data_IF_419351268025
#
_entry.id   IF_419351268025
#
_cell.length_a   1.000
_cell.length_b   1.000
_cell.length_c   1.000
_cell.angle_alpha   90.00
_cell.angle_beta   90.00
_cell.angle_gamma   90.00
#
_symmetry.space_group_name_H-M   'P 1'
#
loop_
_entity.id
_entity.type
_entity.pdbx_description
1 polymer ?
#
# COMPACT_ATOMS: atom_id res chain seq x y z
N UNK A 1 -40.48 21.50 -82.86
CA UNK A 1 -38.83 20.78 -82.75
C UNK A 1 -38.39 21.86 -81.50
N UNK A 2 -38.73 21.48 -80.69
CA UNK A 2 -38.45 22.26 -78.93
C UNK A 2 -37.46 20.92 -78.41
N UNK A 3 -35.92 21.66 -78.29
CA UNK A 3 -34.41 20.92 -77.87
C UNK A 3 -34.56 21.46 -76.44
N UNK A 4 -34.64 20.84 -76.05
CA UNK A 4 -34.70 21.22 -73.88
C UNK A 4 -33.03 20.57 -73.38
N UNK A 5 -32.30 21.54 -73.34
CA UNK A 5 -31.20 21.46 -72.52
C UNK A 5 -31.10 21.39 -71.48
N UNK A 6 -30.43 19.86 -71.00
CA UNK A 6 -30.29 19.42 -69.28
C UNK A 6 -29.58 19.93 -68.60
N UNK A 7 -29.31 21.25 -67.73
CA UNK A 7 -28.67 21.61 -67.17
C UNK A 7 -27.92 20.07 -65.92
N UNK A 8 -26.82 20.08 -65.87
CA UNK A 8 -26.49 18.90 -64.84
C UNK A 8 -25.45 19.99 -63.81
N UNK A 9 -26.41 19.78 -62.28
CA UNK A 9 -25.71 20.79 -61.44
C UNK A 9 -24.81 19.54 -60.73
N UNK A 10 -23.25 19.60 -60.71
CA UNK A 10 -22.02 19.04 -59.89
C UNK A 10 -22.64 19.16 -58.60
N UNK A 11 -22.96 18.74 -57.51
CA UNK A 11 -22.72 19.06 -56.21
C UNK A 11 -21.34 18.96 -55.64
N UNK A 12 -20.74 19.41 -55.86
CA UNK A 12 -19.28 18.95 -54.32
C UNK A 12 -19.59 18.95 -53.09
N UNK A 13 -20.09 18.35 -52.64
CA UNK A 13 -19.86 18.25 -51.16
C UNK A 13 -18.54 18.30 -50.75
N UNK A 14 -18.68 19.27 -49.72
CA UNK A 14 -17.70 19.62 -48.60
C UNK A 14 -17.65 18.55 -47.52
N UNK A 15 -16.89 17.53 -47.32
CA UNK A 15 -17.01 16.73 -46.45
C UNK A 15 -15.92 17.28 -44.95
N UNK A 16 -16.74 18.01 -43.77
CA UNK A 16 -15.86 18.66 -42.75
C UNK A 16 -14.81 17.97 -42.02
N UNK A 17 -13.66 18.31 -42.31
CA UNK A 17 -12.38 17.48 -42.12
C UNK A 17 -13.31 17.61 -39.83
N UNK A 18 -13.61 16.40 -39.54
CA UNK A 18 -13.89 16.64 -38.07
C UNK A 18 -12.59 16.51 -37.52
N UNK A 19 -12.12 17.37 -36.58
CA UNK A 19 -10.89 17.45 -35.76
C UNK A 19 -11.47 16.51 -34.88
N UNK A 20 -10.89 15.28 -34.54
CA UNK A 20 -11.20 14.57 -33.43
C UNK A 20 -10.33 15.48 -32.18
N UNK A 21 -10.83 15.65 -31.25
CA UNK A 21 -10.09 15.98 -30.36
C UNK A 21 -8.62 15.11 -29.48
N UNK A 22 -7.57 15.02 -29.82
CA UNK A 22 -6.43 14.22 -29.13
C UNK A 22 -6.63 14.45 -27.95
N UNK A 23 -7.45 13.51 -27.12
CA UNK A 23 -7.09 13.10 -25.98
C UNK A 23 -5.92 12.72 -25.75
N UNK A 24 -5.33 13.05 -25.07
CA UNK A 24 -4.18 12.80 -23.95
C UNK A 24 -4.12 12.97 -23.09
N UNK A 25 -4.70 11.20 -22.38
CA UNK A 25 -4.43 10.34 -21.21
C UNK A 25 -2.91 10.94 -20.64
N UNK A 26 -3.08 12.05 -20.01
CA UNK A 26 -1.87 12.27 -18.74
C UNK A 26 -1.95 11.47 -17.94
N UNK A 27 -1.18 10.60 -17.30
CA UNK A 27 -1.47 10.33 -16.10
C UNK A 27 -0.13 11.09 -15.12
N UNK A 28 -1.03 11.56 -13.93
CA UNK A 28 -0.12 11.86 -13.13
C UNK A 28 0.31 11.11 -12.46
N UNK A 29 1.85 10.69 -11.97
CA UNK A 29 2.54 9.57 -10.76
C UNK A 29 2.34 10.11 -9.55
N UNK A 30 1.66 9.86 -8.77
CA UNK A 30 2.00 10.18 -7.36
C UNK A 30 2.42 9.42 -6.67
N UNK A 31 3.55 9.90 -5.71
CA UNK A 31 5.05 9.33 -5.05
C UNK A 31 4.24 10.43 -3.44
N UNK A 32 3.70 9.35 -2.74
CA UNK A 32 4.07 9.52 -1.01
C UNK A 32 5.25 9.46 -0.29
N UNK A 33 6.12 9.99 0.37
CA UNK A 33 7.26 9.72 1.26
C UNK A 33 7.55 10.26 2.37
N UNK A 34 8.15 10.09 3.02
CA UNK A 34 8.99 10.70 4.17
C UNK A 34 10.43 10.55 4.16
N UNK A 35 11.18 11.84 4.76
CA UNK A 35 12.11 12.35 4.84
C UNK A 35 12.79 12.03 6.20
N UNK A 36 13.85 11.25 6.46
CA UNK A 36 14.66 11.11 8.05
C UNK A 36 16.18 11.54 7.56
N UNK A 37 16.93 11.91 8.84
CA UNK A 37 18.56 12.80 8.99
C UNK A 37 18.42 11.21 9.32
N UNK A 38 20.44 11.58 9.38
CA UNK A 38 21.59 10.50 9.56
C UNK A 38 20.94 9.79 11.10
N UNK A 39 20.05 10.24 12.08
CA UNK A 39 19.42 10.17 13.16
C UNK A 39 18.46 8.96 12.87
N UNK A 40 17.94 9.04 12.08
CA UNK A 40 16.84 9.08 11.92
C UNK A 40 15.31 9.32 12.00
N UNK A 41 15.40 10.62 12.67
CA UNK A 41 14.31 11.98 13.05
C UNK A 41 13.89 12.78 11.87
N UNK A 42 12.51 12.48 11.86
CA UNK A 42 11.79 12.90 10.33
C UNK A 42 12.00 14.06 10.10
N UNK A 43 12.33 14.72 8.83
CA UNK A 43 12.62 16.01 8.90
C UNK A 43 10.92 16.35 7.57
N UNK A 44 10.70 17.38 8.33
CA UNK A 44 9.27 18.00 8.07
C UNK A 44 8.80 18.90 7.23
N UNK A 45 10.18 19.92 6.84
CA UNK A 45 9.78 21.11 6.64
C UNK A 45 10.68 21.48 5.46
N UNK A 46 11.37 20.38 4.48
CA UNK A 46 11.57 20.63 2.70
C UNK A 46 10.89 21.58 2.38
N UNK A 47 11.22 21.40 1.14
CA UNK A 47 10.35 22.02 0.20
C UNK A 47 10.46 21.91 -1.51
N UNK A 48 9.95 21.52 -2.70
CA UNK A 48 10.18 21.05 -3.93
C UNK A 48 11.77 21.28 -4.65
N UNK A 49 11.98 22.43 -4.03
CA UNK A 49 13.27 22.31 -4.64
C UNK A 49 14.17 21.79 -3.94
N UNK A 50 13.89 21.21 -2.44
CA UNK A 50 15.41 20.36 -1.85
C UNK A 50 15.34 18.97 -2.98
N UNK A 51 14.32 18.38 -3.74
CA UNK A 51 14.29 16.88 -4.33
C UNK A 51 14.74 17.17 -5.86
N UNK A 52 15.25 16.05 -6.17
CA UNK A 52 15.34 15.89 -7.59
C UNK A 52 13.98 14.36 -8.12
N UNK A 53 13.55 14.26 -9.21
CA UNK A 53 12.62 13.03 -9.21
C UNK A 53 13.51 12.48 -10.24
N UNK A 54 13.59 11.27 -10.13
CA UNK A 54 13.73 10.23 -11.66
C UNK A 54 12.95 9.07 -12.09
N UNK A 55 12.35 9.12 -13.00
CA UNK A 55 11.96 7.68 -13.27
C UNK A 55 12.68 6.56 -14.68
N UNK A 56 13.10 5.48 -14.56
CA UNK A 56 14.01 4.92 -14.92
C UNK A 56 15.31 5.88 -14.89
N UNK A 57 16.01 6.37 -14.62
CA UNK A 57 17.54 7.16 -14.26
C UNK A 57 17.04 8.58 -15.50
N UNK A 58 15.88 9.04 -15.47
CA UNK A 58 15.69 10.14 -16.12
C UNK A 58 14.80 11.38 -15.94
N UNK A 59 15.16 12.32 -15.82
CA UNK A 59 15.18 13.57 -14.48
C UNK A 59 13.36 13.71 -15.39
N UNK A 60 12.86 13.51 -14.04
CA UNK A 60 11.66 14.57 -13.98
C UNK A 60 11.22 15.62 -13.50
N UNK A 61 10.15 16.42 -14.14
CA UNK A 61 9.92 17.65 -13.66
C UNK A 61 8.41 17.38 -12.39
N UNK A 62 8.62 17.97 -11.25
CA UNK A 62 7.79 18.05 -10.13
C UNK A 62 6.70 18.64 -10.94
N UNK A 63 5.26 18.63 -10.94
CA UNK A 63 4.28 18.83 -11.16
C UNK A 63 3.35 19.38 -10.01
N UNK A 64 3.77 18.68 -9.14
CA UNK A 64 2.73 18.89 -8.01
C UNK A 64 3.48 18.67 -6.41
N UNK A 65 3.85 19.30 -5.46
CA UNK A 65 4.02 19.00 -4.11
C UNK A 65 4.01 19.04 -2.87
N UNK A 66 3.23 18.74 -1.71
CA UNK A 66 2.67 19.20 -0.81
C UNK A 66 3.40 18.30 0.38
N UNK A 67 3.17 18.97 1.48
CA UNK A 67 3.57 18.08 2.82
C UNK A 67 2.55 18.32 3.50
N UNK A 68 1.95 16.94 4.00
CA UNK A 68 1.28 16.46 4.44
C UNK A 68 1.58 16.20 6.08
N UNK A 69 1.07 17.25 7.10
CA UNK A 69 1.06 17.30 8.33
C UNK A 69 -0.48 17.07 8.59
N UNK A 70 -0.55 16.05 9.68
CA UNK A 70 -2.21 15.52 10.33
C UNK A 70 -3.07 15.04 9.68
N UNK A 71 -2.69 14.49 8.43
CA UNK A 71 -3.47 13.82 7.28
C UNK A 71 -4.28 12.53 8.39
N UNK A 72 -5.29 13.03 8.19
CA UNK A 72 -6.26 11.42 8.27
C UNK A 72 -5.59 10.11 7.83
N UNK A 73 -5.73 8.88 8.78
CA UNK A 73 -5.63 7.71 8.27
C UNK A 73 -6.01 6.82 8.03
N UNK A 74 -6.14 5.89 6.81
CA UNK A 74 -7.07 5.07 6.21
C UNK A 74 -6.22 3.62 6.58
N UNK A 75 -6.39 2.52 8.01
CA UNK A 75 -5.51 1.64 8.21
C UNK A 75 -6.05 0.73 8.26
N UNK A 76 -5.67 -0.42 7.79
CA UNK A 76 -5.71 -2.22 7.63
C UNK A 76 -4.80 -2.88 8.79
N UNK A 77 -4.94 -3.40 9.50
CA UNK A 77 -4.87 -4.19 10.78
C UNK A 77 -4.65 -5.63 9.80
N UNK A 78 -3.73 -6.61 9.59
CA UNK A 78 -3.80 -7.23 9.20
C UNK A 78 -2.83 -8.94 10.37
N UNK A 79 -3.86 -9.25 10.91
CA UNK A 79 -3.17 -10.38 11.91
C UNK A 79 -3.18 -11.93 11.58
N UNK A 80 -2.10 -12.30 11.18
CA UNK A 80 -1.60 -13.74 11.19
C UNK A 80 -2.08 -14.52 12.53
N UNK A 81 -2.87 -15.93 12.35
CA UNK A 81 -3.77 -16.86 12.43
C UNK A 81 -3.27 -18.16 12.05
N UNK A 82 -2.06 -18.41 11.69
CA UNK A 82 -1.78 -19.43 11.37
C UNK A 82 -1.34 -20.70 12.34
N UNK A 83 -0.70 -21.46 11.94
CA UNK A 83 -0.38 -22.31 13.53
C UNK A 83 1.06 -22.09 13.66
N UNK A 84 1.70 -21.78 12.76
CA UNK A 84 3.58 -21.05 13.18
C UNK A 84 3.19 -20.46 14.44
N UNK A 85 1.96 -18.97 14.00
CA UNK A 85 1.57 -17.90 15.03
C UNK A 85 0.76 -18.17 16.12
N UNK A 86 0.17 -19.56 16.71
CA UNK A 86 0.07 -19.78 17.95
C UNK A 86 0.56 -19.25 19.10
N UNK A 87 2.04 -19.31 19.17
CA UNK A 87 2.36 -18.36 20.21
C UNK A 87 2.54 -17.12 20.45
N UNK A 88 2.17 -16.99 19.57
CA UNK A 88 2.31 -15.29 19.45
C UNK A 88 1.05 -14.43 19.40
N UNK A 89 0.14 -15.50 19.51
CA UNK A 89 -1.60 -14.72 19.61
C UNK A 89 -1.84 -13.85 20.81
N UNK A 90 -1.30 -14.17 21.76
CA UNK A 90 -1.56 -13.18 23.05
C UNK A 90 -0.68 -11.89 22.83
N UNK A 91 0.44 -12.04 21.76
CA UNK A 91 0.89 -10.73 21.72
C UNK A 91 0.52 -10.03 20.62
N UNK A 92 -0.01 -10.81 19.72
CA UNK A 92 -0.41 -10.18 18.65
C UNK A 92 -1.88 -9.41 19.61
N UNK A 93 -2.41 -9.27 19.85
CA UNK A 93 -3.57 -9.17 20.61
C UNK A 93 -2.89 -8.10 21.37
N UNK A 94 -2.14 -7.63 22.55
CA UNK A 94 -1.67 -7.08 23.16
C UNK A 94 -1.42 -5.63 22.30
N UNK A 95 -0.27 -5.79 20.85
CA UNK A 95 -0.19 -4.92 20.33
C UNK A 95 -0.82 -4.22 19.28
N UNK A 96 -2.36 -4.85 18.78
CA UNK A 96 -3.20 -4.80 18.57
C UNK A 96 -3.83 -3.78 19.43
N UNK A 97 -4.12 -3.82 20.70
CA UNK A 97 -4.37 -3.01 21.70
C UNK A 97 -3.37 -2.12 21.76
N UNK A 98 -2.75 -1.71 21.93
CA UNK A 98 -1.34 -0.94 21.88
C UNK A 98 -1.74 0.01 20.81
N UNK A 99 -1.27 -0.54 19.99
CA UNK A 99 -1.86 0.25 18.53
C UNK A 99 -3.17 1.39 18.66
N UNK A 100 -4.37 0.44 18.51
CA UNK A 100 -5.62 0.78 19.00
C UNK A 100 -6.08 1.92 19.77
N UNK A 101 -5.33 2.00 20.88
CA UNK A 101 -5.43 3.08 22.04
C UNK A 101 -4.49 4.07 22.38
N UNK A 102 -3.42 3.88 22.02
CA UNK A 102 -2.21 4.95 21.66
C UNK A 102 -1.99 5.55 20.15
N UNK A 103 -2.53 5.13 18.97
CA UNK A 103 -2.01 5.46 17.60
C UNK A 103 -3.45 6.43 16.78
N UNK A 104 -4.77 5.69 17.56
CA UNK A 104 -5.69 6.40 16.23
C UNK A 104 -5.81 7.81 16.98
N UNK A 105 -6.18 8.46 15.62
CA UNK A 105 -6.68 9.87 15.90
C UNK A 105 -8.04 9.96 15.77
N UNK A 106 -9.09 11.37 16.18
CA UNK A 106 -10.19 10.98 16.21
C UNK A 106 -10.75 11.15 14.47
N UNK A 107 -9.75 11.36 13.79
CA UNK A 107 -10.36 11.49 12.32
C UNK A 107 -9.58 10.18 11.45
N UNK A 108 -9.12 9.13 11.68
CA UNK A 108 -8.83 7.92 11.56
C UNK A 108 -9.49 7.01 11.64
N UNK A 109 -9.54 5.95 10.32
CA UNK A 109 -10.45 4.96 10.59
C UNK A 109 -9.72 3.51 10.50
N UNK A 110 -10.14 2.58 10.86
CA UNK A 110 -9.42 1.24 10.96
C UNK A 110 -10.16 0.13 10.76
N UNK A 111 -10.06 -1.01 9.34
CA UNK A 111 -10.09 -2.59 9.63
C UNK A 111 -9.26 -3.41 10.13
N UNK A 112 -10.13 -4.39 10.68
CA UNK A 112 -8.82 -5.71 11.01
C UNK A 112 -9.43 -7.03 10.31
N UNK A 113 -8.49 -7.71 9.93
CA UNK A 113 -8.44 -8.87 9.39
C UNK A 113 -7.15 -9.39 10.20
N UNK A 114 -7.83 -11.15 9.81
CA UNK A 114 -7.19 -11.92 10.51
C UNK A 114 -7.22 -13.16 9.44
N UNK A 115 -5.90 -13.92 8.84
CA UNK A 115 -5.99 -14.39 8.10
C UNK A 115 -4.98 -15.75 8.74
N UNK A 116 -5.30 -17.24 8.15
CA UNK A 116 -4.61 -18.00 8.18
C UNK A 116 -5.15 -18.79 6.64
N UNK A 117 -5.66 -20.41 7.05
CA UNK A 117 -6.43 -20.66 5.71
C UNK A 117 -7.34 -20.11 5.08
N UNK A 118 -8.01 -18.63 5.75
CA UNK A 118 -9.14 -18.19 5.36
C UNK A 118 -9.17 -16.52 5.81
N UNK A 119 -9.01 -15.61 4.93
CA UNK A 119 -8.53 -14.71 5.06
C UNK A 119 -10.02 -13.65 5.70
N UNK A 120 -10.49 -13.39 6.56
CA UNK A 120 -11.41 -12.74 7.52
C UNK A 120 -12.14 -11.68 7.74
N UNK A 121 -12.78 -10.63 7.26
CA UNK A 121 -12.82 -9.15 7.78
C UNK A 121 -13.21 -9.53 9.38
N UNK A 122 -12.91 -9.09 10.22
CA UNK A 122 -13.09 -8.95 11.58
C UNK A 122 -13.95 -7.40 11.95
N UNK A 123 -13.39 -6.47 11.46
CA UNK A 123 -13.73 -5.40 11.50
C UNK A 123 -14.00 -4.76 10.37
N UNK A 124 -15.10 -4.19 10.01
CA UNK A 124 -15.11 -2.90 9.19
C UNK A 124 -14.14 -1.65 9.28
N UNK A 125 -14.20 -0.53 9.04
CA UNK A 125 -13.64 0.63 9.04
C UNK A 125 -14.54 1.44 10.23
N UNK A 126 -13.65 1.12 11.29
CA UNK A 126 -14.18 2.04 12.12
C UNK A 126 -13.23 3.00 12.79
N UNK A 127 -13.09 4.28 13.52
CA UNK A 127 -13.00 5.61 14.58
C UNK A 127 -12.47 4.65 15.70
N UNK A 128 -13.29 3.68 15.92
CA UNK A 128 -13.04 3.41 17.51
C UNK A 128 -12.29 1.81 17.30
N UNK A 129 -11.56 2.14 18.52
CA UNK A 129 -10.31 1.22 18.71
C UNK A 129 -11.00 0.22 19.51
N UNK A 130 -12.30 0.71 20.32
CA UNK A 130 -12.46 -0.45 21.15
C UNK A 130 -14.15 -0.99 20.73
N UNK A 131 -14.37 -0.52 19.50
CA UNK A 131 -15.30 -1.30 19.05
C UNK A 131 -14.43 -2.69 18.00
N UNK A 132 -13.39 -2.64 17.48
CA UNK A 132 -12.69 -3.43 16.58
C UNK A 132 -12.28 -4.41 17.54
N UNK A 133 -11.72 -3.86 19.06
CA UNK A 133 -11.60 -4.92 20.15
C UNK A 133 -12.72 -5.97 20.70
N UNK A 134 -13.71 -5.44 20.31
CA UNK A 134 -14.52 -6.05 21.01
C UNK A 134 -15.39 -7.28 19.39
N UNK A 135 -15.00 -7.07 18.41
CA UNK A 135 -15.54 -7.20 17.36
C UNK A 135 -14.05 -8.66 17.45
N UNK A 136 -12.79 -8.41 17.80
CA UNK A 136 -11.98 -9.17 17.65
C UNK A 136 -11.83 -10.73 18.69
N UNK A 137 -12.66 -9.74 19.86
CA UNK A 137 -13.15 -10.74 21.21
C UNK A 137 -14.22 -11.84 20.63
N UNK A 138 -15.17 -11.40 20.06
CA UNK A 138 -16.18 -12.06 19.48
C UNK A 138 -15.69 -13.09 17.87
N UNK A 139 -14.51 -12.64 17.24
CA UNK A 139 -14.02 -13.33 16.40
C UNK A 139 -13.60 -14.67 17.27
N UNK A 140 -12.79 -14.64 18.29
CA UNK A 140 -11.84 -15.54 18.91
C UNK A 140 -13.30 -17.03 19.26
N UNK A 141 -14.44 -16.21 19.58
CA UNK A 141 -15.26 -17.03 19.83
C UNK A 141 -15.83 -17.89 18.47
N UNK A 142 -16.19 -17.29 17.35
CA UNK A 142 -16.97 -17.98 16.70
C UNK A 142 -16.54 -17.15 15.04
N UNK A 143 -14.91 -17.47 15.05
CA UNK A 143 -14.60 -16.98 13.40
C UNK A 143 -15.39 -17.23 11.99
N UNK A 144 -15.86 -18.45 12.14
CA UNK A 144 -16.69 -18.69 11.16
C UNK A 144 -18.09 -18.12 10.54
N UNK A 145 -18.81 -17.19 11.58
CA UNK A 145 -19.40 -16.10 11.06
C UNK A 145 -18.94 -14.92 10.54
N UNK A 146 -17.75 -14.52 10.56
CA UNK A 146 -17.40 -13.19 10.30
C UNK A 146 -16.71 -13.64 8.75
N UNK A 147 -17.20 -12.59 7.77
CA UNK A 147 -17.02 -12.83 6.34
C UNK A 147 -15.92 -12.96 5.94
N UNK A 148 -15.59 -13.45 4.73
CA UNK A 148 -14.71 -13.57 4.01
C UNK A 148 -13.71 -12.67 3.38
N UNK A 149 -13.08 -12.48 3.17
CA UNK A 149 -12.53 -11.28 2.71
C UNK A 149 -12.11 -11.54 1.10
N UNK A 150 -12.27 -11.37 -0.37
CA UNK A 150 -11.84 -12.23 -1.42
C UNK A 150 -12.71 -13.73 -1.85
N UNK A 151 -12.48 -14.23 -2.99
CA UNK A 151 -13.21 -15.51 -3.32
C UNK A 151 -13.40 -16.36 -2.16
N UNK A 152 -14.41 -17.00 -1.95
CA UNK A 152 -14.64 -18.08 -1.32
C UNK A 152 -13.85 -19.15 -1.47
N UNK A 153 -12.59 -19.48 -1.01
CA UNK A 153 -11.97 -20.72 -1.66
C UNK A 153 -12.02 -21.83 -0.43
N UNK A 154 -12.05 -23.45 -0.58
CA UNK A 154 -11.75 -24.03 0.04
C UNK A 154 -10.65 -24.57 -0.01
N UNK A 155 -10.11 -23.84 1.58
CA UNK A 155 -8.79 -24.49 1.79
C UNK A 155 -9.11 -24.96 2.95
N UNK A 156 -8.31 -25.91 3.32
CA UNK A 156 -8.60 -26.89 4.14
C UNK A 156 -7.34 -26.44 5.18
N UNK A 157 -6.39 -26.50 4.61
CA UNK A 157 -4.47 -26.10 5.52
C UNK A 157 -4.17 -24.66 4.67
N UNK A 158 -2.91 -24.25 5.54
CA UNK A 158 -2.30 -23.47 4.55
C UNK A 158 -2.56 -21.55 5.14
N UNK A 159 -1.78 -21.12 5.15
CA UNK A 159 -1.31 -19.64 5.08
C UNK A 159 -1.50 -18.64 3.69
N UNK A 160 -2.44 -18.15 3.74
CA UNK A 160 -2.62 -16.75 2.71
C UNK A 160 -2.15 -15.65 2.88
N UNK A 161 -0.47 -15.33 3.18
CA UNK A 161 0.14 -14.22 3.52
C UNK A 161 -0.42 -13.04 2.53
N UNK A 162 0.32 -13.51 1.21
CA UNK A 162 -0.13 -12.29 0.22
C UNK A 162 -1.06 -12.24 -0.22
N UNK A 163 -2.30 -13.23 -0.20
CA UNK A 163 -4.01 -13.03 -0.81
C UNK A 163 -4.06 -11.85 0.38
N UNK A 164 -3.75 -11.90 1.62
CA UNK A 164 -4.25 -10.80 2.54
C UNK A 164 -4.13 -9.62 2.91
N UNK A 165 -2.34 -9.58 2.07
CA UNK A 165 -2.64 -8.03 1.68
C UNK A 165 -3.08 -7.86 0.41
N UNK A 166 -3.16 -8.68 -0.88
CA UNK A 166 -3.76 -8.39 -1.85
C UNK A 166 -5.26 -7.65 -1.70
N UNK A 167 -6.19 -8.44 -1.08
CA UNK A 167 -7.29 -8.41 -1.19
C UNK A 167 -7.95 -7.08 -0.12
N UNK A 168 -6.73 -6.93 1.11
CA UNK A 168 -6.95 -5.55 1.88
C UNK A 168 -6.49 -4.37 1.33
N UNK A 169 -5.41 -4.50 0.64
CA UNK A 169 -5.36 -3.28 -0.77
C UNK A 169 -6.72 -3.41 -1.19
N UNK A 170 -7.18 -4.67 -2.68
CA UNK A 170 -7.80 -4.20 -3.72
C UNK A 170 -8.82 -3.62 -2.95
N UNK A 171 -10.13 -4.46 -2.15
CA UNK A 171 -11.33 -4.25 -1.68
C UNK A 171 -11.58 -3.88 -0.75
N UNK A 172 -10.17 -3.21 -0.25
CA UNK A 172 -10.59 -2.06 1.18
C UNK A 172 -10.04 -0.85 1.27
N UNK A 173 -8.97 -0.65 0.81
CA UNK A 173 -8.12 0.22 0.51
C UNK A 173 -7.77 1.13 -0.79
N UNK A 174 -8.44 0.36 -1.88
CA UNK A 174 -8.27 0.68 -3.42
C UNK A 174 -9.08 2.23 -3.31
N UNK A 175 -10.40 2.20 -2.93
CA UNK A 175 -11.47 3.23 -3.56
C UNK A 175 -11.00 4.37 -1.94
N UNK A 176 -10.48 3.96 -0.77
CA UNK A 176 -10.18 4.84 0.09
C UNK A 176 -9.42 6.20 -0.05
N UNK A 177 -9.85 7.56 0.47
CA UNK A 177 -8.91 8.73 0.39
C UNK A 177 -7.98 9.09 1.66
N UNK A 178 -7.07 9.73 1.29
CA UNK A 178 -6.06 9.92 2.19
C UNK A 178 -4.78 9.12 2.65
N UNK A 179 -4.04 9.04 3.65
CA UNK A 179 -3.13 8.51 3.75
C UNK A 179 -3.34 7.01 4.13
N UNK A 180 -2.85 6.25 2.86
CA UNK A 180 -3.66 4.24 3.21
C UNK A 180 -2.50 3.58 3.55
N UNK A 181 -2.60 2.56 4.60
CA UNK A 181 -1.53 1.73 4.57
C UNK A 181 -2.26 0.44 5.33
N UNK A 182 -1.27 -0.70 5.51
CA UNK A 182 -1.18 -1.88 6.03
C UNK A 182 -0.25 -2.32 7.42
N UNK A 183 -1.00 -2.49 8.33
CA UNK A 183 0.44 -3.14 9.12
C UNK A 183 -0.23 -4.82 9.22
N UNK A 184 0.86 -5.22 8.80
CA UNK A 184 0.86 -6.47 8.66
C UNK A 184 1.66 -7.69 9.81
N UNK A 185 1.09 -8.30 11.12
CA UNK A 185 1.70 -9.36 12.01
C UNK A 185 1.83 -10.48 11.93
N UNK A 186 3.11 -11.26 11.21
CA UNK A 186 2.84 -12.49 10.71
C UNK A 186 4.90 -12.83 11.11
N UNK A 187 4.88 -13.70 10.43
CA UNK A 187 6.03 -14.65 10.51
C UNK A 187 6.57 -14.42 8.53
N UNK A 188 5.62 -13.82 8.09
CA UNK A 188 6.00 -13.67 6.36
C UNK A 188 5.64 -14.98 6.03
N UNK A 189 5.29 -15.96 6.10
CA UNK A 189 5.17 -17.68 5.66
C UNK A 189 3.80 -17.32 4.72
N UNK A 190 3.95 -17.64 3.17
CA UNK A 190 2.89 -18.16 2.35
C UNK A 190 2.99 -19.44 2.16
N UNK A 191 1.55 -20.18 1.91
CA UNK A 191 1.75 -21.40 1.24
C UNK A 191 0.41 -22.06 0.78
N UNK A 192 -0.45 -20.87 0.77
CA UNK A 192 -1.55 -21.05 0.29
C UNK A 192 -2.19 -19.90 -0.48
N UNK A 193 -1.92 -18.81 -0.81
CA UNK A 193 -2.38 -17.90 -1.65
C UNK A 193 -2.19 -18.32 -3.04
N UNK A 194 -3.05 -17.33 -3.71
CA UNK A 194 -3.15 -17.18 -5.22
C UNK A 194 -2.58 -16.40 -6.19
N UNK A 195 -2.31 -15.50 -4.94
CA UNK A 195 -1.27 -14.25 -5.83
C UNK A 195 -0.01 -14.58 -5.23
N UNK A 196 0.56 -14.07 -5.90
CA UNK A 196 2.14 -14.02 -6.00
C UNK A 196 3.08 -12.84 -4.81
N UNK A 197 3.89 -12.86 -4.68
CA UNK A 197 4.32 -11.73 -3.49
C UNK A 197 4.70 -10.21 -4.61
N UNK A 198 4.91 -10.32 -6.24
CA UNK A 198 5.27 -9.42 -7.00
C UNK A 198 4.08 -8.24 -7.42
N UNK A 199 2.58 -9.48 -7.23
CA UNK A 199 1.88 -9.28 -7.41
C UNK A 199 0.79 -8.50 -6.69
N UNK A 200 1.36 -8.91 -5.71
CA UNK A 200 0.54 -7.94 -3.69
C UNK A 200 1.28 -6.77 -4.25
N UNK A 201 2.85 -6.47 -4.20
CA UNK A 201 3.74 -5.33 -4.08
C UNK A 201 3.21 -4.57 -5.73
N UNK A 202 2.71 -5.38 -6.54
CA UNK A 202 2.08 -4.21 -7.84
C UNK A 202 1.10 -3.38 -7.43
N UNK A 203 0.03 -4.00 -6.65
CA UNK A 203 -1.13 -4.06 -6.57
C UNK A 203 -1.06 -2.02 -5.45
N UNK A 204 0.07 -2.70 -4.54
CA UNK A 204 0.27 -1.71 -3.25
C UNK A 204 0.65 -0.68 -4.05
N UNK A 205 1.60 -0.62 -4.65
CA UNK A 205 2.25 0.19 -5.45
C UNK A 205 1.31 1.22 -6.14
N UNK A 206 0.52 0.50 -7.26
CA UNK A 206 -0.59 1.20 -7.60
C UNK A 206 -1.46 1.58 -6.73
N UNK A 207 -2.07 1.36 -5.75
CA UNK A 207 -3.05 2.28 -5.27
C UNK A 207 -2.47 3.21 -3.98
N UNK A 208 -1.07 3.30 -3.92
CA UNK A 208 -0.01 4.06 -3.00
C UNK A 208 -0.63 3.39 -1.87
N UNK A 209 -0.67 2.26 -1.09
CA UNK A 209 -0.30 1.84 -0.04
C UNK A 209 0.89 0.99 0.32
N UNK A 210 0.81 2.17 1.47
CA UNK A 210 2.43 1.46 2.48
C UNK A 210 2.01 0.41 2.83
N UNK A 211 2.61 -0.75 3.06
CA UNK A 211 2.82 -2.03 3.64
C UNK A 211 3.80 -2.12 5.20
N UNK A 212 3.29 -1.85 6.28
CA UNK A 212 4.63 -1.93 7.46
C UNK A 212 4.33 -3.27 7.51
N UNK A 213 5.49 -4.08 7.97
CA UNK A 213 5.74 -5.41 8.27
C UNK A 213 6.00 -5.79 9.67
N UNK A 214 5.33 -6.20 10.62
CA UNK A 214 5.39 -6.40 11.90
C UNK A 214 5.56 -7.77 12.55
N UNK A 215 7.05 -8.23 12.62
CA UNK A 215 7.11 -10.20 12.48
C UNK A 215 7.42 -10.30 13.77
N UNK A 216 7.11 -11.47 14.09
CA UNK A 216 7.31 -12.39 15.25
C UNK A 216 7.57 -13.85 14.45
N UNK A 217 9.11 -14.02 14.80
CA UNK A 217 10.26 -14.79 14.61
C UNK A 217 10.36 -15.50 15.66
N UNK A 218 9.98 -17.23 15.90
CA UNK A 218 10.63 -17.89 17.10
C UNK A 218 11.82 -18.30 16.49
N UNK A 219 13.06 -18.17 17.48
CA UNK A 219 14.58 -18.77 17.39
C UNK A 219 14.42 -20.32 17.63
N UNK A 220 14.90 -21.34 17.18
CA UNK A 220 15.04 -22.92 17.39
C UNK A 220 16.33 -22.68 17.99
N UNK A 221 16.44 -22.51 19.58
CA UNK A 221 18.00 -23.10 19.61
C UNK A 221 18.91 -22.23 19.44
N UNK A 222 18.14 -20.63 19.58
CA UNK A 222 19.01 -19.54 19.62
C UNK A 222 19.16 -19.41 17.84
N UNK A 223 19.14 -20.36 16.92
CA UNK A 223 18.60 -19.83 15.54
C UNK A 223 17.74 -19.67 14.62
N UNK A 224 17.73 -18.64 13.82
CA UNK A 224 16.59 -18.86 12.99
C UNK A 224 16.90 -19.73 11.80
N UNK A 225 15.43 -20.73 11.26
CA UNK A 225 15.99 -21.71 10.14
C UNK A 225 15.93 -21.16 9.38
N UNK A 226 16.02 -21.83 8.11
CA UNK A 226 15.57 -21.35 6.88
C UNK A 226 14.34 -20.65 5.94
N UNK A 227 13.48 -21.22 6.70
CA UNK A 227 11.91 -21.44 6.92
C UNK A 227 11.84 -19.35 7.17
N UNK A 228 12.16 -19.36 8.38
CA UNK A 228 12.32 -17.89 9.08
C UNK A 228 12.71 -16.93 8.02
N UNK A 229 14.38 -17.54 7.88
CA UNK A 229 15.14 -15.81 7.22
C UNK A 229 14.57 -15.89 5.78
N UNK A 230 13.51 -16.69 5.38
CA UNK A 230 13.29 -16.54 3.94
C UNK A 230 11.91 -15.36 4.29
N UNK A 231 11.04 -16.23 5.24
CA UNK A 231 9.87 -14.87 5.49
C UNK A 231 10.16 -13.53 6.27
N UNK A 232 11.54 -13.54 6.55
CA UNK A 232 11.95 -12.10 7.41
C UNK A 232 12.36 -11.80 5.45
N UNK A 233 13.03 -12.04 4.61
CA UNK A 233 12.98 -11.60 3.93
C UNK A 233 12.26 -10.91 2.98
N UNK A 234 10.91 -11.89 2.61
CA UNK A 234 9.56 -11.25 1.88
C UNK A 234 9.29 -10.46 2.89
N UNK A 235 9.17 -10.00 4.23
CA UNK A 235 8.48 -9.20 4.68
C UNK A 235 9.20 -7.58 4.31
N UNK A 236 10.40 -7.90 4.95
CA UNK A 236 11.21 -7.13 4.45
C UNK A 236 11.36 -6.56 3.02
N UNK A 237 11.17 -7.30 2.44
CA UNK A 237 10.97 -6.52 0.70
C UNK A 237 9.83 -5.88 0.10
N UNK A 238 8.30 -6.96 0.54
CA UNK A 238 7.54 -5.92 0.37
C UNK A 238 7.62 -4.63 1.08
N UNK A 239 7.48 -4.61 2.37
CA UNK A 239 7.81 -3.04 3.34
C UNK A 239 8.44 -1.85 2.07
N UNK A 240 9.82 -2.76 2.22
CA UNK A 240 10.72 -1.81 1.03
C UNK A 240 10.22 -1.04 -0.02
N UNK A 241 9.91 -1.96 -0.68
CA UNK A 241 9.10 -1.64 -2.11
C UNK A 241 8.16 -1.46 -2.26
N UNK A 242 6.98 -0.67 -1.19
CA UNK A 242 5.81 -0.15 -0.65
C UNK A 242 5.96 1.10 -0.26
N UNK A 243 7.12 1.47 0.55
CA UNK A 243 7.81 2.75 1.20
C UNK A 243 7.52 2.31 3.14
N UNK A 244 7.19 1.34 3.16
CA UNK A 244 6.87 1.00 4.98
C UNK A 244 8.07 0.94 5.31
N UNK A 245 7.90 -0.06 6.49
CA UNK A 245 9.13 -0.20 7.44
C UNK A 245 8.84 -1.76 7.85
N UNK A 246 9.85 -2.77 7.85
CA UNK A 246 10.05 -4.03 8.60
C UNK A 246 10.16 -4.03 9.67
N UNK A 247 9.89 -4.21 10.95
CA UNK A 247 10.36 -4.29 12.57
C UNK A 247 9.62 -5.40 12.99
N UNK A 248 10.55 -6.02 13.83
CA UNK A 248 10.76 -6.60 14.73
C UNK A 248 10.52 -6.90 15.51
N UNK A 249 9.39 -7.28 16.05
CA UNK A 249 8.46 -6.99 17.31
C UNK A 249 9.12 -7.57 18.25
N UNK A 250 9.62 -8.46 18.61
CA UNK A 250 10.72 -9.30 19.67
C UNK A 250 11.87 -8.24 20.63
N UNK A 251 12.45 -7.64 19.22
CA UNK A 251 13.60 -6.69 19.64
C UNK A 251 13.12 -5.32 19.77
N UNK A 252 11.38 -4.45 19.08
CA UNK A 252 11.44 -3.77 19.31
C UNK A 252 10.31 -3.53 20.54
N UNK A 253 10.06 -2.21 21.25
CA UNK A 253 9.04 -2.33 22.00
C UNK A 253 7.39 -1.93 21.33
N UNK A 254 6.33 -2.24 21.65
CA UNK A 254 5.48 -1.83 20.88
C UNK A 254 4.91 -0.54 20.88
N UNK A 255 5.05 0.27 21.91
CA UNK A 255 4.55 1.69 22.00
C UNK A 255 5.91 2.41 21.53
N UNK A 256 7.01 2.10 20.94
CA UNK A 256 7.89 2.77 20.63
C UNK A 256 7.61 2.89 18.43
N UNK A 257 7.38 1.27 18.37
CA UNK A 257 7.51 1.23 16.56
C UNK A 257 6.57 2.02 16.51
N UNK A 258 4.79 1.87 17.13
CA UNK A 258 3.67 2.22 16.17
C UNK A 258 3.59 3.61 16.68
N UNK A 259 4.36 4.53 17.78
CA UNK A 259 4.31 5.91 17.44
C UNK A 259 5.42 6.08 16.35
N UNK A 260 6.06 5.51 16.00
CA UNK A 260 7.27 5.66 14.84
C UNK A 260 6.30 5.94 13.51
N UNK A 261 5.80 4.24 13.60
CA UNK A 261 4.79 4.72 12.22
C UNK A 261 4.11 5.49 12.15
N UNK A 262 2.91 5.69 13.38
CA UNK A 262 2.39 6.95 13.28
C UNK A 262 2.79 8.28 12.94
N UNK A 263 4.01 8.57 13.44
CA UNK A 263 4.63 10.02 13.15
C UNK A 263 4.90 10.01 11.50
N UNK A 264 5.49 8.87 10.87
CA UNK A 264 5.98 8.95 9.68
C UNK A 264 4.99 9.16 8.60
N UNK A 265 3.36 7.90 9.01
CA UNK A 265 1.91 8.24 8.32
C UNK A 265 1.41 9.59 8.20
N UNK A 266 1.78 10.37 9.69
CA UNK A 266 1.14 11.84 9.57
C UNK A 266 1.95 13.03 8.82
N UNK A 267 3.15 12.61 8.98
CA UNK A 267 4.38 13.33 9.02
C UNK A 267 4.94 13.13 7.39
N UNK A 268 4.35 13.66 6.54
CA UNK A 268 4.81 12.83 5.21
C UNK A 268 4.72 13.85 3.95
N UNK A 269 5.41 13.81 3.19
CA UNK A 269 4.98 14.73 1.79
C UNK A 269 4.61 13.57 0.13
N UNK A 270 4.27 14.70 -0.28
CA UNK A 270 3.32 14.40 -1.38
C UNK A 270 3.98 14.72 -2.78
N UNK A 271 4.61 14.06 -3.49
CA UNK A 271 4.74 14.64 -5.24
C UNK A 271 4.22 13.93 -5.86
N UNK A 272 3.84 15.02 -7.15
CA UNK A 272 3.53 14.11 -8.08
C UNK A 272 3.85 14.63 -9.78
N UNK A 273 4.34 13.89 -10.87
CA UNK A 273 5.03 14.42 -12.17
C UNK A 273 4.30 13.63 -12.83
N UNK A 274 4.66 14.70 -14.19
CA UNK A 274 4.56 13.27 -15.63
C UNK A 274 5.03 13.04 -15.59
N UNK A 275 5.30 11.65 -16.58
CA UNK A 275 5.88 10.97 -16.67
C UNK A 275 6.70 11.29 -18.27
N UNK A 276 8.14 11.55 -18.46
CA UNK A 276 8.41 11.76 -20.03
C UNK A 276 8.13 10.77 -20.74
N UNK A 277 7.91 9.87 -20.54
CA UNK A 277 7.18 8.48 -21.11
C UNK A 277 5.98 8.45 -20.82
N UNK A 278 4.75 8.75 -21.74
CA UNK A 278 3.71 8.81 -21.19
C UNK A 278 3.16 7.04 -22.07
N UNK A 279 3.69 6.05 -22.44
CA UNK A 279 3.10 4.73 -22.91
C UNK A 279 3.04 4.00 -21.72
N UNK A 280 1.72 3.79 -22.13
CA UNK A 280 0.92 2.42 -21.53
C UNK A 280 1.67 1.07 -21.52
N UNK A 281 2.32 0.18 -21.54
CA UNK A 281 3.15 -0.97 -21.80
C UNK A 281 3.11 -2.20 -21.09
N UNK A 282 2.52 -1.59 -19.63
CA UNK A 282 2.72 -2.13 -18.63
C UNK A 282 3.80 -3.08 -17.98
N UNK A 283 5.02 -2.32 -18.06
CA UNK A 283 6.33 -2.61 -17.62
C UNK A 283 6.62 -1.96 -16.11
N UNK A 284 7.24 -2.03 -15.38
CA UNK A 284 7.68 -1.64 -14.36
C UNK A 284 8.35 -0.71 -14.47
N UNK A 285 8.20 0.91 -13.82
CA UNK A 285 8.98 2.13 -13.49
C UNK A 285 9.57 2.22 -12.85
N UNK A 286 10.94 2.58 -12.32
CA UNK A 286 11.59 2.56 -11.31
C UNK A 286 11.21 3.92 -11.00
N UNK A 287 11.12 4.44 -9.94
CA UNK A 287 10.99 6.10 -9.81
C UNK A 287 11.81 6.08 -8.13
N UNK A 288 12.72 7.57 -8.15
CA UNK A 288 13.59 7.50 -7.27
C UNK A 288 13.74 9.14 -7.08
N UNK A 289 13.18 9.30 -5.69
CA UNK A 289 13.47 10.54 -4.96
C UNK A 289 14.62 10.90 -4.51
N UNK A 290 15.49 11.98 -5.06
CA UNK A 290 16.99 12.00 -4.35
C UNK A 290 16.58 13.60 -3.21
N UNK A 291 17.03 13.49 -2.80
CA UNK A 291 17.36 14.69 -1.19
C UNK A 291 18.59 15.47 -1.72
N UNK A 292 18.56 17.12 -2.49
CA UNK A 292 19.69 17.69 -2.78
C UNK A 292 20.60 17.37 -1.25
N UNK A 293 19.91 17.57 -0.20
CA UNK A 293 20.42 18.01 1.00
C UNK A 293 21.80 16.42 1.21
N UNK A 294 22.35 16.62 1.84
CA UNK A 294 23.46 15.64 1.96
C UNK A 294 23.00 14.73 3.67
N UNK A 295 23.06 13.79 3.53
CA UNK A 295 22.80 12.86 4.82
C UNK A 295 21.61 12.63 4.81
N UNK A 296 20.28 13.39 4.06
CA UNK A 296 19.02 12.97 3.96
C UNK A 296 18.77 11.56 3.33
N UNK A 297 17.43 10.45 4.18
CA UNK A 297 17.31 9.75 3.48
C UNK A 297 15.97 9.97 3.15
N UNK A 298 15.43 9.28 1.97
CA UNK A 298 13.98 9.42 1.49
C UNK A 298 13.48 7.79 1.31
N UNK A 299 12.32 7.69 1.57
CA UNK A 299 11.64 6.29 1.95
C UNK A 299 10.18 6.61 1.71
N UNK A 300 9.98 5.65 0.21
CA UNK A 300 8.96 5.84 -1.15
C UNK A 300 8.73 4.64 -1.65
N UNK A 301 7.68 4.89 -2.24
CA UNK A 301 7.48 3.28 -3.39
C UNK A 301 8.72 3.19 -4.03
N UNK A 302 9.06 2.01 -4.20
CA UNK A 302 10.30 1.72 -5.62
C UNK A 302 10.23 2.03 -6.67
N UNK A 303 8.99 2.26 -7.28
CA UNK A 303 8.23 2.76 -8.60
C UNK A 303 6.67 2.24 -8.82
N UNK A 304 6.21 2.04 -10.07
CA UNK A 304 4.68 1.36 -10.35
C UNK A 304 4.63 0.98 -11.49
N UNK A 305 3.94 0.47 -12.49
CA UNK A 305 3.56 -0.60 -13.52
C UNK A 305 2.51 1.01 -15.05
N UNK A 306 3.42 0.72 -15.89
CA UNK A 306 2.49 1.81 -16.90
C UNK A 306 1.49 1.16 -17.29
N UNK A 307 0.20 1.11 -16.52
CA UNK A 307 -1.36 0.82 -16.98
C UNK A 307 -1.61 1.77 -17.67
#
# INVERSE_FOLDING_TARGET
MRTGMLLLLLSVGLCPAQDQPITVDVRLVNVGFTVGDPQGALVNNLSKEDFDVLEDAVPQKIAFFARSQDVPLTLGLIADNSGSQDHFSKQHQHDLEVFLKNVLGPRDRVFLVNFGNHIRLVSDFSPSGAEILDRLRLYEHNSKSFPELGPKEKRDLGTGFYDAIYYSTTEKLAQESGRRALLVFSDGEDNSSSHHMMTTIEEAQSDNVLVYTIRYTEEEHGQLTARNKYGIRIMDRIAKETGGTAIDAEKTDPHSYFQQIADELRSSYELAYYPSDPHKDDTFRKSVIHPKQAGLTVRAKTGYFSR
#
